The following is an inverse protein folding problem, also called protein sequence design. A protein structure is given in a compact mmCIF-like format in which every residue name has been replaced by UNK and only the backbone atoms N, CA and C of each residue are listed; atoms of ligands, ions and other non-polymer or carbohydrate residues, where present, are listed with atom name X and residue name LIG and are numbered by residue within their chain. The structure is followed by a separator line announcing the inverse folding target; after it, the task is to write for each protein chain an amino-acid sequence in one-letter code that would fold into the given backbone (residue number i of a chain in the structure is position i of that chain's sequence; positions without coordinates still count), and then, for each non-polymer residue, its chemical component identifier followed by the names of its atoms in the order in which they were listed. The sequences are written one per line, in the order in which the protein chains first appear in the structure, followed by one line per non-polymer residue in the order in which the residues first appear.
data_IF_073499664363
#
_entry.id   IF_073499664363
#
_cell.length_a   1.000
_cell.length_b   1.000
_cell.length_c   1.000
_cell.angle_alpha   90.00
_cell.angle_beta   90.00
_cell.angle_gamma   90.00
#
_symmetry.space_group_name_H-M   'P 1'
#
loop_
_entity.id
_entity.type
_entity.pdbx_description
1 polymer ?
#
# COMPACT_ATOMS: atom_id res chain seq x y z
N UNK A 1 11.99 -10.13 -3.70
CA UNK A 1 10.92 -10.19 -3.61
C UNK A 1 9.98 -9.11 -2.98
N UNK A 2 9.38 -8.44 -3.80
CA UNK A 2 8.75 -7.07 -2.97
C UNK A 2 7.31 -7.79 -1.85
N UNK A 3 7.37 -6.98 -0.34
CA UNK A 3 6.51 -7.00 0.55
C UNK A 3 5.33 -6.54 0.41
N UNK A 4 4.78 -7.09 -0.75
CA UNK A 4 3.05 -6.47 -0.93
C UNK A 4 2.44 -7.63 -1.20
N UNK A 5 1.62 -7.34 -0.17
CA UNK A 5 0.38 -8.45 0.03
C UNK A 5 -1.10 -8.03 0.26
N UNK A 6 -2.04 -9.08 -0.68
CA UNK A 6 -2.94 -8.99 -0.69
C UNK A 6 -3.85 -9.76 0.46
N UNK A 7 -4.47 -9.15 1.13
CA UNK A 7 -5.41 -9.46 2.84
C UNK A 7 -6.40 -9.63 1.63
N UNK A 8 -7.48 -10.94 2.32
CA UNK A 8 -8.90 -10.79 1.82
C UNK A 8 -9.65 -11.02 3.09
N UNK A 9 -10.71 -10.48 3.83
CA UNK A 9 -11.04 -10.07 4.90
C UNK A 9 -12.73 -10.78 4.41
N UNK A 10 -13.58 -11.20 5.65
CA UNK A 10 -15.19 -11.64 5.08
C UNK A 10 -15.59 -12.29 4.37
N UNK A 11 -15.14 -13.46 3.97
CA UNK A 11 -15.16 -13.94 3.15
C UNK A 11 -14.89 -13.59 1.59
N UNK A 12 -14.33 -12.67 1.30
CA UNK A 12 -13.45 -11.95 0.01
C UNK A 12 -14.27 -10.70 -0.32
N UNK A 13 -15.20 -10.14 0.76
CA UNK A 13 -15.43 -8.93 -0.16
C UNK A 13 -14.84 -7.64 0.76
N UNK A 14 -13.86 -7.88 1.77
CA UNK A 14 -13.32 -6.78 2.08
C UNK A 14 -11.34 -7.71 1.48
N UNK A 15 -10.93 -6.10 0.49
CA UNK A 15 -9.84 -6.21 -0.19
C UNK A 15 -8.85 -5.41 0.41
N UNK A 16 -7.45 -5.91 1.63
CA UNK A 16 -6.74 -4.94 1.51
C UNK A 16 -5.17 -4.99 0.90
N UNK A 17 -5.01 -4.10 0.62
CA UNK A 17 -3.38 -3.99 -0.53
C UNK A 17 -2.52 -3.54 1.35
N UNK A 18 -1.60 -5.08 1.54
CA UNK A 18 -0.37 -4.52 2.52
C UNK A 18 0.75 -4.39 2.03
N UNK A 19 1.33 -3.60 2.59
CA UNK A 19 2.90 -3.09 2.12
C UNK A 19 3.60 -3.64 3.83
N UNK A 20 4.74 -4.19 3.76
CA UNK A 20 5.34 -4.78 4.62
C UNK A 20 6.78 -4.20 5.14
N UNK A 21 7.38 -5.03 6.06
CA UNK A 21 9.31 -4.32 5.94
C UNK A 21 9.32 -2.52 5.36
N UNK A 22 8.41 -1.65 5.93
CA UNK A 22 9.30 -0.66 5.58
C UNK A 22 10.03 0.21 6.75
N UNK A 23 11.32 0.97 6.55
CA UNK A 23 11.79 0.69 7.03
C UNK A 23 12.28 2.69 6.92
N UNK A 24 12.52 3.72 8.12
CA UNK A 24 12.57 4.73 8.23
C UNK A 24 11.34 5.89 7.82
N UNK A 25 11.09 6.94 6.75
CA UNK A 25 10.08 7.98 7.27
C UNK A 25 8.83 6.97 6.33
N UNK A 26 8.19 6.34 6.79
CA UNK A 26 6.48 5.73 6.89
C UNK A 26 5.04 7.10 6.05
N UNK A 27 5.35 8.06 7.00
CA UNK A 27 4.88 8.96 6.85
C UNK A 27 4.67 9.65 5.06
N UNK A 28 6.40 9.93 4.90
CA UNK A 28 6.27 10.72 3.37
C UNK A 28 6.11 9.44 2.35
N UNK A 29 6.35 8.02 2.92
CA UNK A 29 6.04 7.17 1.92
C UNK A 29 4.47 6.81 1.65
N UNK A 30 3.96 6.66 2.79
CA UNK A 30 2.59 7.00 2.63
C UNK A 30 1.91 8.03 1.86
N UNK A 31 2.29 9.09 1.48
CA UNK A 31 2.39 10.80 0.91
C UNK A 31 2.67 10.12 -0.45
N UNK A 32 3.06 10.13 -0.75
CA UNK A 32 3.84 9.45 -2.37
C UNK A 32 3.08 9.18 -2.46
N UNK A 33 2.85 7.30 -1.96
CA UNK A 33 2.00 6.41 -2.26
C UNK A 33 0.22 6.71 -3.12
N UNK A 34 -0.36 7.68 -1.77
CA UNK A 34 -1.48 8.23 -2.00
C UNK A 34 -1.98 8.82 -3.24
N UNK A 35 -0.63 9.67 -3.14
CA UNK A 35 -0.52 10.88 -4.33
C UNK A 35 -0.63 9.84 -5.73
N UNK A 36 0.33 9.09 -6.18
CA UNK A 36 0.20 7.99 -7.02
C UNK A 36 -1.37 7.60 -7.49
N UNK A 37 -2.13 6.86 -6.41
CA UNK A 37 -3.11 6.08 -6.27
C UNK A 37 -3.64 6.79 -6.99
N UNK A 38 -4.28 8.13 -6.07
CA UNK A 38 -5.01 8.92 -6.23
C UNK A 38 -5.01 9.26 -7.86
N UNK A 39 -4.35 9.30 -8.60
CA UNK A 39 -3.93 9.39 -10.28
C UNK A 39 -4.87 8.92 -11.03
N UNK A 40 -5.13 7.30 -10.16
CA UNK A 40 -6.02 5.96 -11.01
C UNK A 40 -7.01 6.47 -10.05
N UNK A 41 -7.48 6.40 -9.14
CA UNK A 41 -8.68 6.65 -8.23
C UNK A 41 -8.94 7.63 -7.90
N UNK A 42 -10.66 7.12 -7.50
CA UNK A 42 -11.51 8.62 -7.09
C UNK A 42 -11.00 8.99 -5.69
N UNK A 43 -11.02 8.02 -4.85
CA UNK A 43 -10.89 7.59 -3.21
C UNK A 43 -10.28 6.80 -2.77
N UNK A 44 -9.13 7.39 -2.20
CA UNK A 44 -8.33 6.00 -1.42
C UNK A 44 -8.28 6.06 0.06
N UNK A 45 -8.29 5.12 0.76
CA UNK A 45 -8.04 5.10 2.32
C UNK A 45 -7.10 3.89 2.33
N UNK A 46 -6.05 5.00 3.45
CA UNK A 46 -4.62 4.32 3.95
C UNK A 46 -5.10 4.29 5.38
N UNK A 47 -3.48 3.22 5.93
CA UNK A 47 -3.75 3.15 7.16
C UNK A 47 -2.37 3.12 7.59
N UNK A 48 -1.76 4.04 8.79
CA UNK A 48 -0.26 3.95 8.47
C UNK A 48 -0.15 2.85 10.16
N UNK A 49 0.67 1.98 10.39
CA UNK A 49 1.08 1.09 11.22
C UNK A 49 2.47 1.24 11.48
N UNK A 50 2.55 2.68 12.11
CA UNK A 50 4.20 2.68 12.40
C UNK A 50 5.10 2.01 13.17
N UNK A 51 4.70 1.50 14.55
CA UNK A 51 5.79 0.51 15.17
C UNK A 51 5.44 -0.83 14.25
N UNK A 52 4.65 -1.40 13.63
CA UNK A 52 4.90 -2.11 13.07
C UNK A 52 5.84 -2.20 11.55
N UNK A 53 5.69 -0.84 11.30
CA UNK A 53 6.32 -0.38 9.84
C UNK A 53 5.70 -1.28 8.47
N UNK A 54 4.43 -0.65 8.94
CA UNK A 54 3.24 -1.78 7.88
C UNK A 54 2.42 -0.41 7.31
N UNK A 55 1.77 -0.13 5.70
CA UNK A 55 0.83 0.11 5.21
C UNK A 55 -0.28 -0.19 4.43
N UNK A 56 -1.39 -0.22 5.08
CA UNK A 56 -2.50 -0.87 4.33
C UNK A 56 -3.52 0.29 3.61
N UNK A 57 -3.87 -0.27 2.79
CA UNK A 57 -5.02 0.04 1.72
C UNK A 57 -5.95 -0.10 1.56
N UNK A 58 -7.11 0.13 1.62
CA UNK A 58 -8.39 -0.52 1.34
C UNK A 58 -8.61 -0.49 -0.62
N UNK A 59 -8.43 -1.53 -0.47
CA UNK A 59 -8.69 -2.22 -1.92
C UNK A 59 -7.63 -3.22 -2.52
N UNK A 60 -7.73 -3.62 -3.59
CA UNK A 60 -7.00 -4.17 -4.37
C UNK A 60 -6.26 -3.46 -5.83
N UNK A 61 -4.77 -2.99 -5.10
CA UNK A 61 -3.71 -2.28 -5.61
C UNK A 61 -2.57 -2.95 -5.78
N UNK A 62 -2.15 -4.02 -5.56
CA UNK A 62 -0.98 -4.73 -5.33
C UNK A 62 -0.14 -4.96 -6.72
N UNK A 63 -1.20 -4.90 -7.72
CA UNK A 63 0.04 -4.55 -9.24
C UNK A 63 0.50 -2.90 -9.33
N UNK A 64 -0.35 -2.25 -9.15
CA UNK A 64 -0.01 -0.96 -8.94
C UNK A 64 0.96 -0.33 -7.82
N UNK A 65 1.28 -0.81 -7.00
CA UNK A 65 2.16 -0.14 -5.86
C UNK A 65 3.14 -1.26 -5.89
N UNK A 66 3.43 -2.76 -6.72
CA UNK A 66 4.32 -3.47 -7.10
C UNK A 66 5.26 -2.51 -7.94
N UNK A 67 4.54 -2.21 -9.32
CA UNK A 67 4.88 -1.20 -10.42
C UNK A 67 5.62 -0.10 -9.84
N UNK A 68 4.94 0.80 -9.03
CA UNK A 68 5.61 1.98 -8.27
C UNK A 68 6.67 1.51 -7.41
N UNK A 69 6.69 0.68 -7.06
CA UNK A 69 7.89 0.36 -5.65
C UNK A 69 9.10 -0.38 -6.69
N UNK A 70 8.80 -1.11 -8.00
CA UNK A 70 9.74 -1.30 -9.09
C UNK A 70 10.31 0.20 -9.90
N UNK A 71 9.68 0.67 -9.88
CA UNK A 71 10.20 2.25 -10.84
C UNK A 71 10.81 2.94 -10.00
N UNK A 72 10.34 2.88 -8.29
CA UNK A 72 11.35 4.03 -7.91
C UNK A 72 12.62 2.65 -7.60
N UNK A 73 12.84 1.92 -7.56
CA UNK A 73 14.15 0.92 -7.51
C UNK A 73 14.25 0.37 -5.97
N UNK A 74 13.17 -0.31 -5.24
CA UNK A 74 13.17 -0.76 -4.18
C UNK A 74 13.20 -2.19 -4.05
#
# INVERSE_FOLDING_TARGET
MLSVYLYRGFRGQVRITQIVHIQGNIWALESDLKKYLLKSNKHITTQVHEVCGQINIRGDYVTQVQQWLLDKGF
#
